data_IF_148759336054
#
_entry.id   IF_148759336054
#
_cell.length_a   1.000
_cell.length_b   1.000
_cell.length_c   1.000
_cell.angle_alpha   90.00
_cell.angle_beta   90.00
_cell.angle_gamma   90.00
#
_symmetry.space_group_name_H-M   'P 1'
#
loop_
_entity.id
_entity.type
_entity.pdbx_description
1 polymer ?
#
# COMPACT_ATOMS: atom_id res chain seq x y z
N UNK A 1 11.86 -11.59 4.15
CA UNK A 1 11.31 -11.21 2.48
C UNK A 1 10.24 -10.38 2.96
N UNK A 2 9.61 -9.91 2.69
CA UNK A 2 7.99 -8.84 3.01
C UNK A 2 7.17 -9.50 1.55
N UNK A 3 6.29 -10.02 2.05
CA UNK A 3 5.07 -10.08 0.79
C UNK A 3 5.35 -9.16 0.16
N UNK A 4 4.92 -9.43 -1.18
CA UNK A 4 4.27 -8.15 -2.49
C UNK A 4 2.91 -8.49 -2.90
N UNK A 5 2.16 -7.87 -2.93
CA UNK A 5 0.88 -7.87 -3.86
C UNK A 5 0.52 -7.36 -5.10
N UNK A 6 -0.54 -8.23 -5.65
CA UNK A 6 -1.05 -7.37 -7.01
C UNK A 6 -2.80 -7.73 -6.70
N UNK A 7 -3.21 -6.48 -6.61
CA UNK A 7 -4.53 -6.55 -5.92
C UNK A 7 -5.63 -6.09 -7.02
N UNK A 8 -7.33 -6.92 -7.04
CA UNK A 8 -7.64 -6.49 -8.04
C UNK A 8 -8.46 -5.21 -7.36
N UNK A 9 -10.15 -4.83 -8.90
CA UNK A 9 -10.70 -3.60 -8.14
C UNK A 9 -11.54 -3.59 -7.06
N UNK A 10 -11.81 -4.59 -6.64
CA UNK A 10 -12.65 -5.19 -5.19
C UNK A 10 -12.08 -4.80 -4.12
N UNK A 11 -10.73 -4.33 -4.17
CA UNK A 11 -9.59 -3.86 -2.83
C UNK A 11 -9.31 -2.57 -2.88
N UNK A 12 -9.30 -2.24 -3.68
CA UNK A 12 -8.68 -0.94 -3.95
C UNK A 12 -8.40 0.56 -2.98
N UNK A 13 -8.90 0.22 -1.99
CA UNK A 13 -9.09 0.64 -1.00
C UNK A 13 -7.87 0.29 -0.27
N UNK A 14 -7.61 -1.14 0.42
CA UNK A 14 -7.33 -1.85 1.08
C UNK A 14 -5.61 -2.30 0.14
N UNK A 15 -5.42 -1.81 -0.81
CA UNK A 15 -4.29 -1.94 -1.70
C UNK A 15 -3.59 -0.88 -1.26
N UNK A 16 -4.36 0.27 -1.54
CA UNK A 16 -3.79 1.81 -0.41
C UNK A 16 -3.31 1.71 0.61
N UNK A 17 -3.84 1.23 1.77
CA UNK A 17 -3.43 0.84 3.04
C UNK A 17 -2.25 0.25 2.98
N UNK A 18 -2.39 -0.85 2.01
CA UNK A 18 -1.20 -2.21 2.64
C UNK A 18 0.21 -1.25 1.98
N UNK A 19 -0.13 -0.11 1.16
CA UNK A 19 1.33 0.58 0.56
C UNK A 19 1.65 1.42 1.60
N UNK A 20 0.68 1.97 2.18
CA UNK A 20 1.09 2.94 3.26
C UNK A 20 1.67 2.04 4.69
N UNK A 21 1.09 0.50 4.95
CA UNK A 21 2.11 -0.61 5.78
C UNK A 21 3.33 -0.65 5.45
N UNK A 22 3.50 -0.09 4.45
CA UNK A 22 5.06 -0.59 3.68
C UNK A 22 5.34 -1.90 2.29
N UNK A 23 3.96 -2.10 2.36
CA UNK A 23 4.14 -3.63 1.39
C UNK A 23 4.55 -2.62 -0.07
N UNK A 24 4.83 -3.94 -1.06
CA UNK A 24 4.99 -3.36 -2.42
C UNK A 24 3.69 -4.04 -2.47
N UNK A 25 2.48 -3.18 -3.63
CA UNK A 25 1.55 -3.45 -3.26
C UNK A 25 0.96 -2.87 -4.69
N UNK A 26 1.06 -3.56 -6.25
CA UNK A 26 0.47 -2.92 -7.35
C UNK A 26 -1.14 -3.05 -7.54
N UNK A 27 -1.69 -2.44 -7.99
CA UNK A 27 -3.10 -2.33 -7.76
C UNK A 27 -3.79 -1.23 -9.37
N UNK A 28 -4.35 -2.01 -10.23
CA UNK A 28 -4.77 -1.81 -11.72
C UNK A 28 -6.39 -1.97 -12.00
N UNK A 29 -6.93 -0.71 -11.40
CA UNK A 29 -8.21 -0.76 -11.56
C UNK A 29 -8.79 -1.15 -12.38
N UNK A 30 -8.62 -1.07 -13.75
CA UNK A 30 -9.12 -1.94 -15.14
C UNK A 30 -8.44 -2.93 -15.64
N UNK A 31 -7.39 -3.47 -14.51
CA UNK A 31 -6.57 -5.08 -14.91
C UNK A 31 -7.94 -6.05 -15.50
N UNK A 32 -7.91 -6.74 -16.23
CA UNK A 32 -8.49 -8.06 -16.45
C UNK A 32 -7.71 -8.95 -15.39
N UNK A 33 -8.77 -10.34 -14.90
CA UNK A 33 -8.10 -11.20 -14.21
C UNK A 33 -7.00 -11.99 -14.75
N UNK A 34 -6.80 -12.26 -15.75
CA UNK A 34 -5.19 -13.14 -16.39
C UNK A 34 -3.95 -11.75 -16.62
N UNK A 35 -4.51 -10.72 -16.50
CA UNK A 35 -3.10 -9.89 -16.26
C UNK A 35 -2.96 -9.82 -15.09
N UNK A 36 -3.61 -9.99 -13.72
CA UNK A 36 -3.53 -9.91 -12.31
C UNK A 36 -2.71 -11.09 -12.24
N UNK A 37 -3.37 -12.66 -12.62
CA UNK A 37 -2.51 -13.57 -12.71
C UNK A 37 -1.37 -14.11 -13.46
N UNK A 38 -0.93 -13.00 -14.59
CA UNK A 38 0.11 -12.69 -14.86
C UNK A 38 1.18 -12.72 -14.43
N UNK A 39 1.13 -10.98 -13.86
CA UNK A 39 1.73 -10.14 -12.91
C UNK A 39 2.27 -10.83 -11.58
N UNK A 40 1.22 -11.86 -10.98
CA UNK A 40 1.29 -12.51 -9.89
C UNK A 40 2.35 -13.41 -10.14
N UNK A 41 2.28 -14.23 -10.81
CA UNK A 41 3.58 -15.07 -11.33
C UNK A 41 4.37 -14.76 -11.76
N UNK A 42 4.53 -13.74 -12.83
CA UNK A 42 6.19 -13.40 -12.95
C UNK A 42 6.82 -12.38 -12.07
N UNK A 43 6.26 -11.87 -11.20
CA UNK A 43 6.49 -10.74 -10.00
C UNK A 43 7.08 -11.54 -8.81
N UNK A 44 6.45 -12.87 -8.89
CA UNK A 44 6.06 -13.78 -7.55
C UNK A 44 5.55 -12.80 -6.52
N UNK A 45 4.23 -12.47 -7.08
CA UNK A 45 3.24 -11.34 -6.18
C UNK A 45 2.36 -12.19 -5.80
N UNK A 46 1.87 -11.83 -4.32
CA UNK A 46 0.10 -12.62 -4.12
C UNK A 46 -0.86 -11.76 -4.88
N UNK A 47 -1.97 -12.60 -5.60
CA UNK A 47 -3.34 -11.97 -5.58
C UNK A 47 -4.20 -11.83 -4.86
N UNK A 48 -4.35 -10.42 -4.23
CA UNK A 48 -5.40 -10.42 -3.17
C UNK A 48 -6.51 -9.94 -3.99
N UNK A 49 -7.69 -10.79 -3.94
CA UNK A 49 -9.02 -10.40 -4.02
C UNK A 49 -10.06 -11.14 -3.32
N UNK A 50 -11.86 -10.43 -3.70
CA UNK A 50 -12.47 -11.29 -2.81
C UNK A 50 -13.15 -11.63 -3.99
N UNK A 51 -12.93 -12.02 -5.05
CA UNK A 51 -13.60 -13.19 -6.13
C UNK A 51 -13.13 -14.49 -5.91
N UNK A 52 -13.81 -15.44 -5.60
CA UNK A 52 -13.57 -16.84 -4.74
C UNK A 52 -12.87 -17.20 -6.50
N UNK A 53 -13.51 -17.32 -7.59
CA UNK A 53 -13.06 -17.59 -8.60
C UNK A 53 -11.57 -17.15 -9.41
N UNK A 54 -11.46 -16.22 -9.04
CA UNK A 54 -10.24 -15.41 -8.96
C UNK A 54 -9.08 -15.82 -8.40
N UNK A 55 -9.44 -15.99 -7.04
CA UNK A 55 -8.48 -16.83 -5.84
C UNK A 55 -8.04 -18.08 -5.99
N UNK A 56 -9.15 -19.13 -6.74
CA UNK A 56 -8.73 -20.45 -6.96
C UNK A 56 -8.12 -20.71 -8.07
N UNK A 57 -8.21 -19.72 -8.91
CA UNK A 57 -7.56 -19.51 -10.67
C UNK A 57 -5.74 -19.20 -10.04
N UNK A 58 -5.75 -18.48 -9.17
CA UNK A 58 -4.36 -18.01 -8.50
C UNK A 58 -3.69 -18.98 -7.92
N UNK A 59 -4.54 -20.30 -7.23
CA UNK A 59 -3.81 -21.15 -6.27
C UNK A 59 -2.90 -20.57 -5.37
N UNK A 60 -2.16 -21.08 -4.92
CA UNK A 60 -1.18 -20.85 -3.99
C UNK A 60 -0.57 -19.99 -3.82
N UNK A 61 -0.65 -18.85 -4.96
CA UNK A 61 -0.38 -17.51 -5.21
C UNK A 61 -1.51 -16.31 -5.13
N UNK A 62 -2.70 -17.11 -4.89
CA UNK A 62 -4.35 -16.00 -4.20
C UNK A 62 -4.55 -16.74 -2.81
N UNK A 63 -4.71 -14.87 -2.21
CA UNK A 63 -5.53 -14.55 -1.35
C UNK A 63 -6.66 -14.43 -1.37
N UNK A 64 -7.36 -15.44 -1.20
CA UNK A 64 -9.15 -14.77 -0.96
C UNK A 64 -9.50 -13.79 0.33
N UNK A 65 -9.32 -12.52 0.23
CA UNK A 65 -9.88 -11.65 1.20
C UNK A 65 -11.83 -11.78 1.47
N UNK A 66 -11.71 -12.61 2.88
CA UNK A 66 -12.92 -12.57 3.39
C UNK A 66 -13.92 -11.86 4.40
N UNK A 67 -12.83 -11.11 4.97
CA UNK A 67 -13.66 -10.19 5.70
C UNK A 67 -14.05 -8.94 5.32
N UNK A 68 -15.09 -8.02 5.84
CA UNK A 68 -15.42 -6.95 5.36
C UNK A 68 -15.04 -5.71 6.06
N UNK A 69 -14.84 -4.74 5.52
CA UNK A 69 -14.25 -3.49 5.99
C UNK A 69 -12.80 -3.00 6.26
N UNK A 70 -12.31 -2.10 5.83
CA UNK A 70 -10.71 -1.91 5.70
C UNK A 70 -10.07 -2.62 6.98
N UNK A 71 -10.74 -2.45 8.03
CA UNK A 71 -9.67 -2.95 9.91
C UNK A 71 -10.06 -4.41 9.51
N UNK A 72 -10.71 -5.82 9.26
CA UNK A 72 -10.34 -6.62 8.86
C UNK A 72 -9.73 -7.08 7.98
N UNK A 73 -10.08 -6.82 6.96
CA UNK A 73 -8.89 -6.97 5.66
C UNK A 73 -7.82 -6.77 5.99
N UNK A 74 -6.77 -5.93 6.36
CA UNK A 74 -5.32 -5.51 6.89
C UNK A 74 -5.27 -6.29 7.86
N UNK A 75 -6.09 -6.89 9.23
CA UNK A 75 -5.68 -8.00 9.68
C UNK A 75 -5.75 -9.34 9.01
N UNK A 76 -6.69 -9.21 8.46
CA UNK A 76 -6.51 -10.67 7.38
C UNK A 76 -5.33 -10.90 6.90
N UNK A 77 -4.83 -9.75 6.14
CA UNK A 77 -3.68 -9.99 5.48
C UNK A 77 -2.47 -10.10 7.07
N UNK A 78 -2.39 -9.32 7.29
CA UNK A 78 -0.98 -9.29 7.85
C UNK A 78 -1.41 -10.53 8.67
N UNK A 79 -2.09 -11.19 9.87
CA UNK A 79 -2.02 -12.57 10.02
C UNK A 79 -1.54 -13.87 8.86
N UNK A 80 -2.25 -13.72 7.63
CA UNK A 80 -2.11 -14.71 6.78
C UNK A 80 -0.32 -14.85 5.96
N UNK A 81 0.22 -13.46 6.28
CA UNK A 81 1.50 -13.17 5.28
C UNK A 81 2.69 -12.50 6.11
N UNK A 82 2.33 -12.47 7.50
CA UNK A 82 3.25 -11.71 8.60
C UNK A 82 3.23 -9.58 8.11
N UNK A 83 3.69 -9.42 9.38
CA UNK A 83 3.38 -7.94 8.60
C UNK A 83 4.70 -7.19 7.68
N UNK A 84 4.88 -5.67 7.28
CA UNK A 84 5.58 -5.87 6.08
C UNK A 84 6.80 -5.15 6.66
N UNK A 85 7.65 -6.13 6.14
CA UNK A 85 9.31 -5.73 6.54
C UNK A 85 9.91 -4.53 5.91
N UNK A 86 8.93 -3.06 5.09
CA UNK A 86 9.41 -2.20 4.99
C UNK A 86 8.57 -0.97 5.96
N UNK A 87 8.97 0.32 6.29
CA UNK A 87 8.67 1.46 6.80
C UNK A 87 7.31 1.97 6.40
N UNK A 88 6.70 2.87 7.63
CA UNK A 88 5.46 2.93 7.14
C UNK A 88 5.29 4.10 6.37
N UNK A 89 4.30 4.41 5.39
CA UNK A 89 4.49 5.27 4.49
C UNK A 89 5.68 5.75 4.00
N UNK A 90 6.53 4.30 3.57
CA UNK A 90 7.70 4.66 2.99
C UNK A 90 7.33 4.84 1.08
N UNK A 91 6.21 4.13 0.59
CA UNK A 91 5.27 4.02 -0.80
C UNK A 91 4.80 5.22 -1.25
N UNK A 92 4.46 5.07 -2.27
CA UNK A 92 3.31 6.69 -2.81
C UNK A 92 2.22 5.70 -2.60
N UNK A 93 0.49 6.09 -2.57
CA UNK A 93 -0.30 5.76 -1.78
C UNK A 93 -0.99 5.76 -3.07
N UNK A 94 -0.60 6.14 -4.66
CA UNK A 94 -0.79 6.73 -5.66
C UNK A 94 -0.34 5.04 -6.22
N UNK A 95 0.96 5.02 -6.76
CA UNK A 95 1.12 4.40 -7.48
C UNK A 95 2.29 3.74 -7.06
N UNK A 96 2.19 3.08 -5.82
CA UNK A 96 3.45 2.32 -5.11
C UNK A 96 4.68 2.63 -4.96
N UNK A 97 5.33 3.45 -5.74
CA UNK A 97 6.65 3.92 -5.95
C UNK A 97 7.52 3.84 -4.70
N UNK A 98 8.48 3.52 -4.31
CA UNK A 98 8.98 3.92 -3.15
C UNK A 98 9.52 5.81 -3.24
N UNK A 99 8.79 6.48 -1.83
CA UNK A 99 9.20 8.00 -1.87
C UNK A 99 10.67 8.26 -1.40
N UNK A 100 11.27 9.36 -1.66
CA UNK A 100 12.55 9.64 -1.70
C UNK A 100 12.38 10.98 -0.98
N UNK A 101 12.88 11.47 0.01
CA UNK A 101 13.22 12.76 0.88
C UNK A 101 13.48 13.93 -0.20
N UNK A 102 12.91 15.15 -0.02
CA UNK A 102 12.91 15.84 -1.09
C UNK A 102 13.02 17.39 0.16
N UNK A 103 13.78 17.64 -0.66
CA UNK A 103 14.78 19.46 0.18
C UNK A 103 13.20 20.50 0.06
N UNK A 104 13.04 21.18 1.29
CA UNK A 104 12.26 22.59 1.28
C UNK A 104 12.16 23.04 -0.69
N UNK A 105 13.19 23.75 -0.93
CA UNK A 105 13.58 24.32 -2.28
C UNK A 105 12.92 23.42 -3.49
N UNK A 106 12.89 21.93 -3.31
CA UNK A 106 12.11 21.59 -4.59
C UNK A 106 10.88 20.95 -4.39
N UNK A 107 10.45 20.98 -3.36
CA UNK A 107 8.85 21.40 -3.02
C UNK A 107 8.08 22.70 -3.02
N UNK A 108 8.96 23.69 -3.51
CA UNK A 108 8.20 25.00 -3.42
C UNK A 108 6.93 25.09 -4.49
N UNK A 109 5.85 25.70 -4.25
CA UNK A 109 4.95 25.54 -5.32
C UNK A 109 4.17 24.44 -5.67
N UNK A 110 4.85 23.28 -5.25
CA UNK A 110 3.94 21.71 -5.26
C UNK A 110 3.50 21.05 -3.94
N UNK A 111 3.66 22.15 -2.96
CA UNK A 111 2.54 22.23 -1.94
C UNK A 111 2.55 23.37 -1.16
N UNK A 112 0.75 23.35 -0.68
CA UNK A 112 0.70 24.85 0.22
C UNK A 112 1.45 25.49 0.84
N UNK A 113 2.12 26.73 0.60
CA UNK A 113 2.40 27.59 1.08
C UNK A 113 2.48 27.50 2.94
N UNK A 114 1.34 27.34 3.22
CA UNK A 114 1.44 27.22 5.03
C UNK A 114 2.27 25.78 5.19
N UNK A 115 1.94 24.78 4.56
CA UNK A 115 3.27 23.77 4.20
C UNK A 115 4.26 23.64 4.62
N UNK A 116 4.87 24.90 3.47
CA UNK A 116 6.37 24.95 3.80
C UNK A 116 6.54 25.24 5.50
N UNK A 117 5.63 26.63 5.59
CA UNK A 117 5.89 27.33 6.85
C UNK A 117 6.05 26.06 8.00
N UNK A 118 5.13 25.00 7.66
CA UNK A 118 4.94 24.29 9.30
C UNK A 118 6.04 23.25 9.50
N UNK A 119 6.37 23.03 8.12
CA UNK A 119 6.93 21.34 7.71
C UNK A 119 8.11 21.60 7.24
N UNK A 120 9.35 20.70 8.05
CA UNK A 120 10.86 20.50 7.95
C UNK A 120 10.88 19.24 6.99
N UNK A 121 10.24 18.27 6.52
CA UNK A 121 10.37 16.91 5.63
C UNK A 121 9.60 16.91 5.27
N UNK A 122 9.74 16.36 3.84
CA UNK A 122 9.16 16.34 2.43
C UNK A 122 9.42 14.64 1.87
N UNK A 123 8.57 14.15 1.13
CA UNK A 123 8.82 13.07 0.61
C UNK A 123 8.41 12.98 -0.66
N UNK A 124 9.08 13.07 -2.27
CA UNK A 124 8.76 13.48 -3.38
C UNK A 124 8.76 11.69 -3.90
N UNK A 125 7.58 11.69 -4.53
CA UNK A 125 7.27 9.93 -5.44
C UNK A 125 7.67 10.34 -6.61
N UNK A 126 8.96 9.74 -7.13
CA UNK A 126 9.65 9.84 -9.05
C UNK A 126 8.74 9.19 -9.58
N UNK A 127 7.55 8.32 -9.14
CA UNK A 127 6.44 7.60 -9.97
C UNK A 127 5.65 8.57 -11.26
N UNK A 128 5.13 9.58 -9.91
CA UNK A 128 3.71 10.07 -10.37
C UNK A 128 4.15 11.68 -9.86
N UNK A 129 5.01 12.74 -9.39
CA UNK A 129 5.42 13.73 -9.00
C UNK A 129 4.57 14.05 -7.73
N UNK A 130 3.67 12.89 -7.00
CA UNK A 130 3.35 13.68 -5.98
C UNK A 130 3.91 14.07 -4.39
N UNK A 131 3.82 14.81 -3.88
CA UNK A 131 4.61 15.14 -2.67
C UNK A 131 3.71 14.70 -1.44
N UNK A 132 4.59 14.47 -0.17
CA UNK A 132 4.24 14.07 0.95
C UNK A 132 4.76 14.35 2.03
N UNK A 133 4.83 14.49 3.23
CA UNK A 133 4.96 15.61 4.29
C UNK A 133 3.85 15.01 5.51
N UNK A 134 4.76 15.02 6.69
CA UNK A 134 4.24 14.81 8.41
C UNK A 134 3.27 15.40 8.35
N UNK A 135 2.08 15.59 9.43
CA UNK A 135 1.29 15.85 9.72
C UNK A 135 -0.02 14.99 10.22
N UNK A 136 -1.36 15.82 10.85
CA UNK A 136 -2.51 15.56 11.14
C UNK A 136 -3.19 13.79 10.31
N UNK A 137 -3.36 13.90 9.20
CA UNK A 137 -3.22 12.88 7.85
C UNK A 137 -2.24 11.52 8.00
N UNK A 138 -1.36 11.54 7.75
CA UNK A 138 -0.08 10.98 7.90
C UNK A 138 -0.46 10.05 9.91
N UNK A 139 -0.39 10.94 10.96
CA UNK A 139 -0.77 11.17 11.75
C UNK A 139 -1.80 9.88 12.38
N UNK A 140 -3.03 10.14 11.98
CA UNK A 140 -3.98 9.41 11.53
C UNK A 140 -3.64 7.78 11.26
N UNK A 141 -3.19 8.19 9.79
CA UNK A 141 -2.71 6.28 9.25
C UNK A 141 -1.68 5.91 10.36
N UNK A 142 -0.65 6.55 10.84
CA UNK A 142 0.23 5.90 11.66
C UNK A 142 -0.49 5.25 13.14
N UNK A 143 -1.42 5.61 13.33
CA UNK A 143 -2.01 5.64 14.16
C UNK A 143 -2.83 3.85 14.13
N UNK A 144 -3.61 4.09 13.17
CA UNK A 144 -4.18 2.95 12.77
C UNK A 144 -3.24 1.94 12.36
N UNK A 145 -1.75 2.10 11.71
CA UNK A 145 -1.19 1.09 11.46
C UNK A 145 -0.15 0.46 12.31
N UNK A 146 0.26 1.20 12.63
CA UNK A 146 1.27 0.85 14.32
C UNK A 146 1.22 -0.22 14.95
N UNK A 147 -0.63 -0.43 15.49
CA UNK A 147 -0.73 -1.50 16.35
C UNK A 147 -0.75 -2.86 15.57
N UNK A 148 -0.79 -2.91 14.08
CA UNK A 148 -0.97 -4.19 12.91
C UNK A 148 1.22 -4.66 12.87
N UNK A 149 1.88 -3.70 13.05
CA UNK A 149 3.29 -4.13 13.21
C UNK A 149 3.98 -4.20 14.12
N UNK A 150 3.38 -3.91 15.55
CA UNK A 150 4.02 -3.62 17.08
C UNK A 150 3.13 -5.21 17.87
N UNK A 151 2.28 -5.51 17.33
CA UNK A 151 1.16 -6.86 17.98
C UNK A 151 0.78 -6.94 16.49
N UNK A 152 1.49 -7.72 15.91
CA UNK A 152 0.28 -8.27 14.67
C UNK A 152 -0.54 -9.25 15.19
N UNK A 153 -1.35 -9.71 14.36
CA UNK A 153 -2.67 -10.63 14.63
C UNK A 153 -2.04 -12.08 14.11
N UNK A 154 -2.09 -12.70 15.44
CA UNK A 154 -2.09 -14.28 15.11
C UNK A 154 -2.79 -15.08 14.03
#
# INVERSE_FOLDING_TARGET
MSARFVVDSMLGRLARWLRALGYDTVYLRHARDVELLRIARQEGRVLLTRDTRLARTARAQGLLIQTEGLDAQLREVVAALGPSGGELLSRCLDCNTPLEARAREEVVGLVPAYTLETQSEFYGCPGCGKVFWPGSHADRILARLRPLVEDPPR
#
